data_IF_112106884188
#
_entry.id   IF_112106884188
#
_cell.length_a   1.000
_cell.length_b   1.000
_cell.length_c   1.000
_cell.angle_alpha   90.00
_cell.angle_beta   90.00
_cell.angle_gamma   90.00
#
_symmetry.space_group_name_H-M   'P 1'
#
loop_
_entity.id
_entity.type
_entity.pdbx_description
1 polymer ?
#
# COMPACT_ATOMS: atom_id res chain seq x y z
N UNK A 1 -22.01 11.70 -24.24
CA UNK A 1 -21.30 12.35 -23.10
C UNK A 1 -21.90 10.36 -22.08
N UNK A 2 -21.09 9.61 -22.53
CA UNK A 2 -20.93 8.39 -21.29
C UNK A 2 -21.03 9.00 -20.21
N UNK A 3 -22.25 8.65 -19.32
CA UNK A 3 -21.89 8.89 -17.55
C UNK A 3 -20.81 7.66 -17.66
N UNK A 4 -19.44 8.01 -16.66
CA UNK A 4 -18.58 6.51 -16.10
C UNK A 4 -19.70 6.20 -14.93
N UNK A 5 -20.50 4.73 -15.41
CA UNK A 5 -20.90 4.00 -14.30
C UNK A 5 -20.20 4.03 -12.93
N UNK A 6 -21.01 4.39 -12.19
CA UNK A 6 -20.11 4.00 -10.76
C UNK A 6 -20.29 2.98 -10.02
N UNK A 7 -18.87 2.46 -10.39
CA UNK A 7 -18.14 1.16 -10.61
C UNK A 7 -17.07 1.19 -9.15
N UNK A 8 -16.94 -0.18 -8.53
CA UNK A 8 -16.41 0.18 -7.05
C UNK A 8 -14.65 0.90 -7.65
N UNK A 9 -14.49 1.41 -6.69
CA UNK A 9 -13.04 2.14 -7.10
C UNK A 9 -11.78 0.93 -7.29
N UNK A 10 -10.80 1.50 -8.18
CA UNK A 10 -9.85 0.25 -8.71
C UNK A 10 -9.30 -0.02 -7.67
N UNK A 11 -8.65 -1.24 -7.46
CA UNK A 11 -8.00 -1.97 -6.89
C UNK A 11 -6.49 -1.81 -7.02
N UNK A 12 -5.49 -0.88 -5.92
CA UNK A 12 -4.47 -0.62 -5.88
C UNK A 12 -3.71 -1.86 -5.54
N UNK A 13 -2.93 -2.64 -6.19
CA UNK A 13 -1.68 -3.78 -5.98
C UNK A 13 -0.60 -3.76 -6.29
N UNK A 14 0.12 -4.51 -5.90
CA UNK A 14 1.63 -4.30 -6.37
C UNK A 14 1.59 -5.21 -7.86
N UNK A 15 2.15 -4.72 -8.68
CA UNK A 15 2.85 -5.40 -10.16
C UNK A 15 4.18 -5.75 -9.48
N UNK A 16 4.43 -7.43 -9.71
CA UNK A 16 6.00 -8.17 -9.15
C UNK A 16 6.41 -8.29 -10.26
N UNK A 17 7.82 -8.54 -10.69
CA UNK A 17 8.62 -7.67 -9.71
C UNK A 17 9.07 -6.32 -9.20
N UNK A 18 8.35 -5.40 -9.91
CA UNK A 18 8.37 -4.16 -9.97
C UNK A 18 8.28 -3.73 -8.65
N UNK A 19 7.02 -4.11 -8.28
CA UNK A 19 6.52 -3.64 -6.92
C UNK A 19 5.57 -2.05 -7.47
N UNK A 20 5.26 -1.92 -8.50
CA UNK A 20 4.67 -0.51 -8.45
C UNK A 20 3.43 -0.74 -8.74
N UNK A 21 2.27 0.18 -8.37
CA UNK A 21 1.15 -0.07 -8.49
C UNK A 21 0.47 -0.21 -9.70
N UNK A 22 -0.51 -1.31 -10.00
CA UNK A 22 -1.14 -1.45 -11.66
C UNK A 22 -2.23 -0.58 -12.12
N UNK A 23 -2.52 0.41 -10.89
CA UNK A 23 -3.59 1.91 -11.12
C UNK A 23 -3.10 2.99 -11.49
N UNK A 24 -1.98 3.04 -10.61
CA UNK A 24 -1.38 5.04 -10.35
C UNK A 24 -0.63 4.67 -11.76
N UNK A 25 0.30 6.00 -12.28
CA UNK A 25 0.84 6.26 -13.36
C UNK A 25 2.25 5.20 -13.09
N UNK A 26 2.72 4.79 -14.50
CA UNK A 26 3.66 4.09 -14.80
C UNK A 26 5.32 4.20 -13.58
N UNK A 27 6.04 3.55 -12.90
CA UNK A 27 6.58 3.98 -11.70
C UNK A 27 5.90 3.98 -10.17
N UNK A 28 4.60 4.17 -10.33
CA UNK A 28 4.38 4.71 -9.05
C UNK A 28 4.73 3.16 -7.93
N UNK A 29 5.78 3.62 -6.75
CA UNK A 29 5.44 2.46 -6.00
C UNK A 29 4.36 2.28 -5.00
N UNK A 30 4.33 0.85 -4.77
CA UNK A 30 2.84 0.53 -4.51
C UNK A 30 3.67 0.10 -2.99
N UNK A 31 2.89 0.35 -1.77
CA UNK A 31 1.65 1.20 -1.58
C UNK A 31 1.80 2.32 -1.59
N UNK A 32 1.32 2.59 -2.64
CA UNK A 32 0.43 4.07 -3.15
C UNK A 32 -0.14 4.93 -2.50
N UNK A 33 -0.19 5.99 -2.50
CA UNK A 33 -1.35 6.69 -1.34
C UNK A 33 -3.00 6.57 -1.35
N UNK A 34 -3.44 5.70 -2.61
CA UNK A 34 -4.88 4.98 -2.65
C UNK A 34 -4.72 4.17 -1.86
N UNK A 35 -3.52 2.87 -2.62
CA UNK A 35 -3.10 1.49 -2.04
C UNK A 35 -3.34 1.80 -0.18
N UNK A 36 -2.94 2.48 0.23
CA UNK A 36 -2.61 2.87 1.71
C UNK A 36 -3.99 3.37 2.14
N UNK A 37 -4.69 3.39 1.90
CA UNK A 37 -6.54 3.98 2.41
C UNK A 37 -6.97 2.49 1.81
N UNK A 38 -7.32 1.97 1.19
CA UNK A 38 -7.74 0.57 0.55
C UNK A 38 -7.15 -0.32 1.81
N UNK A 39 -6.09 -0.43 1.88
CA UNK A 39 -5.34 -1.44 2.88
C UNK A 39 -5.93 -0.90 4.29
N UNK A 40 -6.27 0.55 5.18
CA UNK A 40 -6.70 0.94 5.89
C UNK A 40 -7.98 0.51 6.34
N UNK A 41 -8.15 0.58 5.13
CA UNK A 41 -9.96 0.60 4.67
C UNK A 41 -10.01 -1.36 5.34
N UNK A 42 -9.58 -2.41 4.12
CA UNK A 42 -9.62 -3.39 4.47
C UNK A 42 -9.22 -3.83 6.28
N UNK A 43 -8.43 -3.65 7.01
CA UNK A 43 -8.14 -3.59 8.08
C UNK A 43 -8.87 -2.81 9.44
N UNK A 44 -9.80 -1.92 9.17
CA UNK A 44 -10.59 -1.40 9.65
C UNK A 44 -10.96 -1.31 11.64
N UNK A 45 -9.98 -1.10 12.47
CA UNK A 45 -10.31 -1.33 14.03
C UNK A 45 -8.97 -2.24 14.47
N UNK A 46 -8.10 -2.61 13.52
CA UNK A 46 -7.30 -3.65 13.46
C UNK A 46 -5.75 -3.14 13.11
N UNK A 47 -5.46 -1.87 13.05
CA UNK A 47 -4.13 -1.35 13.20
C UNK A 47 -3.15 -2.00 12.66
N UNK A 48 -2.58 -3.15 13.89
CA UNK A 48 -1.63 -3.85 14.23
C UNK A 48 -1.61 -4.38 13.24
N UNK A 49 -2.58 -5.36 12.84
CA UNK A 49 -2.87 -6.77 11.69
C UNK A 49 -2.31 -6.25 10.36
N UNK A 50 -3.10 -4.87 10.30
CA UNK A 50 -2.03 -4.75 9.02
C UNK A 50 -0.88 -4.07 9.10
N UNK A 51 -0.10 -3.54 10.14
CA UNK A 51 1.13 -3.56 10.15
C UNK A 51 2.10 -5.17 9.92
N UNK A 52 1.27 -5.77 10.74
CA UNK A 52 2.16 -6.99 10.63
C UNK A 52 2.02 -7.66 9.19
N UNK A 53 0.81 -7.06 8.18
CA UNK A 53 0.26 -8.47 6.76
C UNK A 53 1.34 -7.60 5.90
N UNK A 54 1.17 -6.06 6.13
CA UNK A 54 2.73 -5.49 4.98
C UNK A 54 3.81 -5.36 5.31
N UNK A 55 4.56 -5.70 6.67
CA UNK A 55 5.56 -5.77 7.58
C UNK A 55 6.22 -7.07 6.47
N UNK A 56 5.32 -8.45 6.25
CA UNK A 56 5.51 -9.81 5.56
C UNK A 56 5.82 -9.90 4.21
N UNK A 57 5.65 -8.72 4.02
CA UNK A 57 6.07 -8.06 2.41
C UNK A 57 7.55 -7.37 1.84
N UNK A 58 7.98 -6.34 3.44
CA UNK A 58 9.43 -6.31 3.20
C UNK A 58 9.99 -6.96 2.56
N UNK A 59 10.74 -7.90 3.03
CA UNK A 59 12.10 -9.08 2.57
C UNK A 59 11.59 -8.85 0.90
N UNK A 60 10.58 -9.68 0.84
CA UNK A 60 10.13 -9.49 -0.65
C UNK A 60 10.46 -8.65 -1.59
N UNK A 61 9.52 -7.70 -1.53
CA UNK A 61 10.21 -6.29 -1.96
C UNK A 61 11.79 -6.10 -2.53
N UNK A 62 12.43 -5.80 -1.29
CA UNK A 62 13.33 -5.68 -0.86
C UNK A 62 14.13 -6.94 -2.12
N UNK A 63 14.44 -8.06 -2.02
CA UNK A 63 14.76 -8.78 -3.02
C UNK A 63 14.16 -8.74 -4.36
N UNK A 64 12.81 -8.14 -4.57
CA UNK A 64 12.55 -8.32 -6.25
C UNK A 64 12.74 -6.96 -6.58
N UNK A 65 12.48 -5.83 -6.12
CA UNK A 65 12.56 -4.67 -6.37
C UNK A 65 13.88 -3.80 -6.09
N UNK A 66 14.64 -4.69 -5.41
CA UNK A 66 16.24 -4.02 -5.50
C UNK A 66 16.27 -2.97 -4.19
N UNK A 67 15.81 -3.19 -3.68
CA UNK A 67 15.43 -1.67 -2.58
C UNK A 67 16.64 -2.50 -1.30
N UNK A 68 17.46 -1.54 -0.94
CA UNK A 68 18.71 -2.02 0.00
C UNK A 68 18.18 -1.32 1.13
N UNK A 69 17.63 0.34 0.79
CA UNK A 69 17.84 0.97 2.03
C UNK A 69 16.59 0.03 3.04
N UNK A 70 17.08 -0.05 4.27
CA UNK A 70 15.86 -0.30 5.46
C UNK A 70 15.22 0.87 5.36
N UNK A 71 15.53 2.34 5.79
CA UNK A 71 14.76 3.34 5.83
C UNK A 71 13.45 3.01 5.16
N UNK A 72 13.86 3.28 3.74
CA UNK A 72 13.07 3.21 2.63
C UNK A 72 11.39 2.23 2.42
N UNK A 73 12.74 0.95 2.66
CA UNK A 73 11.31 -0.67 3.21
C UNK A 73 10.12 0.03 4.06
N UNK A 74 11.06 0.57 5.82
CA UNK A 74 10.16 1.05 6.21
C UNK A 74 9.02 1.64 6.40
N UNK A 75 9.50 2.86 5.49
CA UNK A 75 8.54 3.88 5.16
C UNK A 75 7.78 4.37 4.23
N UNK A 76 7.91 3.05 3.54
CA UNK A 76 6.96 2.96 2.21
C UNK A 76 5.78 1.78 2.57
N UNK A 77 6.19 0.65 3.63
CA UNK A 77 5.46 -0.52 4.25
C UNK A 77 4.54 -0.13 5.27
N UNK A 78 5.50 0.05 6.65
CA UNK A 78 5.04 0.75 7.88
C UNK A 78 4.89 1.58 8.31
N UNK A 79 5.24 2.60 7.84
CA UNK A 79 5.55 4.18 8.65
C UNK A 79 3.81 4.82 8.88
N UNK A 80 2.94 4.44 7.90
CA UNK A 80 1.51 4.75 7.86
C UNK A 80 0.69 4.36 8.69
N UNK A 81 0.90 3.04 9.13
CA UNK A 81 -0.04 2.10 8.88
C UNK A 81 -0.73 2.22 10.86
N UNK A 82 0.04 2.86 11.43
CA UNK A 82 -0.29 3.18 12.56
C UNK A 82 -1.02 4.56 13.19
N UNK A 83 -0.63 5.53 12.21
CA UNK A 83 -1.34 7.14 11.89
C UNK A 83 -2.88 6.64 11.51
N UNK A 84 -3.47 5.80 10.88
CA UNK A 84 -5.00 5.57 10.59
C UNK A 84 -5.98 5.12 11.33
N UNK A 85 -4.86 4.39 13.43
CA UNK A 85 -5.26 4.22 14.74
C UNK A 85 -5.54 5.43 15.14
N UNK A 86 -4.76 6.77 14.78
CA UNK A 86 -5.03 7.92 15.46
C UNK A 86 -5.59 8.75 15.50
N UNK A 87 -6.63 9.18 14.64
CA UNK A 87 -7.01 10.12 13.96
C UNK A 87 -9.04 10.03 13.60
N UNK A 88 -9.14 9.63 15.15
CA UNK A 88 -10.52 9.65 15.81
C UNK A 88 -10.99 10.24 16.70
N UNK A 89 -10.06 10.83 17.28
CA UNK A 89 -10.20 12.02 18.34
C UNK A 89 -10.97 13.18 18.41
#
# INVERSE_FOLDING_TARGET
MRKPETGREPVHEPQRPSWWCVVCPDGTPWPCPPGRVQLAEAYVGEPIALSVDVSELLPVAAQEAGITDPAELYERFVSWTWSAAGDRR
#
